data_IF_265102938651
#
_entry.id   IF_265102938651
#
_cell.length_a   1.000
_cell.length_b   1.000
_cell.length_c   1.000
_cell.angle_alpha   90.00
_cell.angle_beta   90.00
_cell.angle_gamma   90.00
#
_symmetry.space_group_name_H-M   'P 1'
#
loop_
_entity.id
_entity.type
_entity.pdbx_description
1 polymer ?
#
# COMPACT_ATOMS: atom_id res chain seq x y z
N UNK A 1 -9.36 26.77 -7.88
CA UNK A 1 -9.82 25.39 -8.05
C UNK A 1 -9.03 24.84 -6.78
N UNK A 2 -9.04 24.63 -5.83
CA UNK A 2 -7.50 23.93 -5.26
C UNK A 2 -7.85 22.21 -5.22
N UNK A 3 -6.81 22.12 -5.29
CA UNK A 3 -6.17 20.12 -5.64
C UNK A 3 -6.17 19.81 -4.13
N UNK A 4 -6.52 18.63 -4.34
CA UNK A 4 -6.34 18.15 -2.97
C UNK A 4 -4.72 17.91 -2.25
N UNK A 5 -4.49 18.13 -1.25
CA UNK A 5 -3.55 17.90 -0.54
C UNK A 5 -2.75 16.49 -0.74
N UNK A 6 -1.68 16.29 -0.83
CA UNK A 6 -0.76 15.09 -1.43
C UNK A 6 -1.01 14.25 0.29
N UNK A 7 -0.98 14.44 0.92
CA UNK A 7 -1.18 13.84 2.34
C UNK A 7 -2.54 13.26 2.32
N UNK A 8 -3.39 13.92 1.87
CA UNK A 8 -4.89 14.08 1.61
C UNK A 8 -5.36 12.72 0.82
N UNK A 9 -4.82 12.69 0.09
CA UNK A 9 -4.45 11.66 -1.41
C UNK A 9 -3.91 10.52 -0.54
N UNK A 10 -2.96 10.56 -0.03
CA UNK A 10 -2.24 9.42 0.54
C UNK A 10 -3.22 8.70 1.64
N UNK A 11 -3.76 9.42 2.90
CA UNK A 11 -4.62 9.01 4.17
C UNK A 11 -6.21 8.75 3.37
N UNK A 12 -6.51 8.93 2.41
CA UNK A 12 -7.84 8.42 1.37
C UNK A 12 -7.54 6.89 1.01
N UNK A 13 -6.52 6.86 0.40
CA UNK A 13 -6.25 5.94 -0.40
C UNK A 13 -5.82 4.79 0.59
N UNK A 14 -5.00 4.86 2.06
CA UNK A 14 -5.29 3.96 3.14
C UNK A 14 -6.79 3.41 3.91
N UNK A 15 -7.45 4.73 3.78
CA UNK A 15 -8.70 4.48 4.27
C UNK A 15 -9.43 3.66 3.11
N UNK A 16 -9.45 3.85 2.25
CA UNK A 16 -10.50 2.71 0.91
C UNK A 16 -9.69 1.35 1.46
N UNK A 17 -8.41 0.90 1.46
CA UNK A 17 -7.93 0.14 1.85
C UNK A 17 -8.17 -0.97 2.41
N UNK A 18 -8.33 -0.28 3.85
CA UNK A 18 -8.33 -0.32 5.53
C UNK A 18 -10.01 -0.89 5.28
N UNK A 19 -10.82 -0.19 4.59
CA UNK A 19 -12.07 -0.52 4.07
C UNK A 19 -12.75 -1.32 3.35
N UNK A 20 -11.79 -1.77 3.15
CA UNK A 20 -11.76 -3.03 2.01
C UNK A 20 -12.61 -2.87 0.89
N UNK A 21 -12.77 -1.23 0.56
CA UNK A 21 -13.69 -1.10 -0.66
C UNK A 21 -12.59 -0.84 -1.87
N UNK A 22 -13.16 -1.89 -3.01
CA UNK A 22 -12.10 -1.64 -4.04
C UNK A 22 -12.85 -0.63 -5.12
N UNK A 23 -13.93 0.02 -5.20
CA UNK A 23 -14.30 0.97 -5.83
C UNK A 23 -14.01 2.02 -5.58
N UNK A 24 -13.60 2.24 -4.03
CA UNK A 24 -13.08 3.54 -3.59
C UNK A 24 -11.31 3.41 -4.02
N UNK A 25 -10.79 2.79 -3.69
CA UNK A 25 -9.34 2.14 -4.26
C UNK A 25 -9.44 2.50 -5.71
N UNK A 26 -9.77 1.59 -7.19
CA UNK A 26 -9.89 1.81 -8.00
C UNK A 26 -10.49 3.68 -8.67
N UNK A 27 -11.20 4.45 -7.64
CA UNK A 27 -11.31 5.35 -8.17
C UNK A 27 -10.24 6.34 -7.39
N UNK A 28 -9.56 6.18 -6.60
CA UNK A 28 -8.17 6.98 -5.79
C UNK A 28 -7.12 6.54 -6.94
N UNK A 29 -6.47 5.90 -7.81
CA UNK A 29 -5.92 5.08 -8.51
C UNK A 29 -6.07 6.08 -9.40
N UNK A 30 -7.49 6.06 -10.34
CA UNK A 30 -7.96 6.36 -12.08
C UNK A 30 -7.81 8.01 -11.84
N UNK A 31 -8.11 8.54 -10.35
CA UNK A 31 -7.89 9.83 -10.40
C UNK A 31 -6.36 10.53 -10.11
N UNK A 32 -5.73 10.03 -9.38
CA UNK A 32 -4.59 10.56 -8.52
C UNK A 32 -3.26 10.11 -8.85
N UNK A 33 -3.24 8.85 -9.60
CA UNK A 33 -1.89 8.14 -10.04
C UNK A 33 -1.25 8.24 -11.75
N UNK A 34 -0.61 8.22 -11.57
CA UNK A 34 0.17 8.62 -13.09
C UNK A 34 0.31 7.24 -13.76
N UNK A 35 -0.10 7.24 -15.19
CA UNK A 35 -0.55 5.96 -16.19
C UNK A 35 1.15 5.26 -15.78
N UNK A 36 2.00 5.85 -15.44
CA UNK A 36 3.32 5.06 -15.41
C UNK A 36 3.92 4.65 -13.55
N UNK A 37 3.17 4.65 -13.07
CA UNK A 37 3.53 5.04 -11.42
C UNK A 37 3.69 3.77 -11.35
N UNK A 38 4.18 3.02 -9.90
CA UNK A 38 5.06 2.26 -9.84
C UNK A 38 4.85 2.44 -8.40
N UNK A 39 4.82 0.65 -7.61
CA UNK A 39 5.24 0.44 -6.18
C UNK A 39 6.35 0.07 -6.26
N UNK A 40 7.24 -0.60 -5.11
CA UNK A 40 8.11 -1.57 -5.04
C UNK A 40 8.58 -1.71 -3.67
N UNK A 41 8.35 -2.77 -3.40
CA UNK A 41 8.18 -3.52 -1.87
C UNK A 41 9.53 -4.33 -1.70
N UNK A 42 10.25 -4.59 -0.51
CA UNK A 42 11.45 -5.37 -0.82
C UNK A 42 11.22 -6.54 -1.20
N UNK A 43 12.64 -6.86 -2.41
CA UNK A 43 12.83 -8.21 -2.64
C UNK A 43 12.69 -9.59 -1.79
N UNK A 44 12.95 -9.30 -0.52
CA UNK A 44 12.69 -10.77 0.19
C UNK A 44 11.34 -11.00 0.33
N UNK A 45 9.93 -10.40 0.50
CA UNK A 45 8.97 -10.21 0.90
C UNK A 45 8.32 -11.14 -0.08
N UNK A 46 7.68 -12.14 0.17
CA UNK A 46 6.74 -13.14 -0.33
C UNK A 46 6.29 -12.01 -2.02
N UNK A 47 5.49 -10.56 -1.38
CA UNK A 47 5.32 -9.76 -2.65
C UNK A 47 5.96 -8.94 -3.36
N UNK A 48 7.53 -9.14 -3.02
CA UNK A 48 8.64 -8.17 -3.48
C UNK A 48 8.52 -8.06 -4.74
N UNK A 49 9.13 -6.77 -5.12
CA UNK A 49 9.71 -6.45 -6.31
C UNK A 49 8.55 -5.25 -6.91
N UNK A 50 9.08 -5.14 -8.34
CA UNK A 50 8.47 -3.92 -8.68
C UNK A 50 7.15 -4.28 -9.54
N UNK A 51 6.05 -3.35 -9.49
CA UNK A 51 4.85 -3.19 -10.25
C UNK A 51 4.46 -1.87 -10.85
N UNK A 52 4.67 -1.63 -12.42
CA UNK A 52 4.41 -0.60 -12.89
C UNK A 52 3.18 -0.27 -13.91
N UNK A 53 2.83 0.55 -13.95
CA UNK A 53 1.95 0.95 -14.57
C UNK A 53 0.79 0.96 -13.89
N UNK A 54 -0.45 2.46 -14.17
CA UNK A 54 -1.61 2.54 -13.47
C UNK A 54 -2.73 1.30 -13.22
N UNK A 55 -2.42 1.03 -14.70
CA UNK A 55 -3.50 -0.25 -14.93
C UNK A 55 -3.28 -1.63 -13.76
N UNK A 56 -1.77 -1.99 -13.90
CA UNK A 56 -1.90 -3.42 -13.33
C UNK A 56 -2.02 -2.64 -11.58
N UNK A 57 -1.18 -1.60 -10.81
CA UNK A 57 -1.40 -1.14 -9.93
C UNK A 57 -2.63 -1.23 -9.51
N UNK A 58 -3.75 -0.97 -10.46
CA UNK A 58 -5.26 -0.74 -9.96
C UNK A 58 -6.12 -2.33 -10.07
N UNK A 59 -5.25 -3.47 -10.76
CA UNK A 59 -5.61 -4.99 -10.53
C UNK A 59 -5.30 -5.46 -9.42
N UNK A 60 -4.23 -4.81 -8.78
CA UNK A 60 -3.00 -4.87 -7.63
C UNK A 60 -4.32 -4.99 -6.44
N UNK A 61 -4.26 -3.46 -6.38
CA UNK A 61 -4.69 -2.84 -4.92
C UNK A 61 -6.35 -3.67 -5.14
N UNK A 62 -7.27 -2.86 -5.75
CA UNK A 62 -8.56 -3.92 -5.79
C UNK A 62 -8.82 -5.14 -5.54
N UNK A 63 -7.71 -6.05 -6.02
CA UNK A 63 -7.34 -7.54 -5.59
C UNK A 63 -7.35 -7.54 -4.03
N UNK A 64 -5.97 -6.61 -3.33
CA UNK A 64 -6.01 -6.75 -2.16
C UNK A 64 -7.32 -6.30 -1.23
N UNK A 65 -8.45 -5.18 -1.53
CA UNK A 65 -9.52 -4.82 -1.54
C UNK A 65 -10.10 -5.91 -0.92
N UNK A 66 -10.26 -6.42 -2.56
CA UNK A 66 -11.37 -7.68 -2.30
C UNK A 66 -11.09 -8.61 -1.34
N UNK A 67 -9.97 -9.48 -0.94
CA UNK A 67 -9.27 -10.18 0.02
C UNK A 67 -9.11 -9.40 1.13
N UNK A 68 -9.30 -8.34 1.59
CA UNK A 68 -9.96 -8.00 3.38
C UNK A 68 -9.01 -8.76 3.82
N UNK A 69 -9.74 -9.32 5.18
CA UNK A 69 -8.47 -9.69 6.03
C UNK A 69 -8.39 -11.19 5.99
N UNK A 70 -8.31 -11.72 4.78
CA UNK A 70 -8.31 -13.30 4.68
C UNK A 70 -6.90 -13.80 4.32
N UNK A 71 -5.86 -12.40 3.54
CA UNK A 71 -4.30 -12.83 3.56
C UNK A 71 -3.19 -11.68 3.80
N UNK A 72 -2.24 -11.21 3.48
CA UNK A 72 -1.34 -10.32 3.17
C UNK A 72 -1.66 -9.75 4.46
N UNK A 73 -1.80 -8.04 4.28
CA UNK A 73 -1.73 -7.06 5.57
C UNK A 73 -2.64 -7.19 5.84
N UNK A 74 -3.57 -7.33 7.00
CA UNK A 74 -4.83 -7.33 7.24
C UNK A 74 -4.46 -6.50 8.59
N UNK A 75 -6.27 -6.00 9.04
CA UNK A 75 -6.31 -4.75 10.35
C UNK A 75 -5.22 -4.00 9.62
N UNK A 76 -5.21 -3.20 8.69
CA UNK A 76 -4.72 -2.11 8.52
C UNK A 76 -4.90 -0.56 8.95
N UNK A 77 -3.60 -0.43 9.81
CA UNK A 77 -3.98 1.26 9.97
C UNK A 77 -3.07 2.07 9.62
N UNK A 78 -3.26 3.28 9.21
CA UNK A 78 -2.80 4.48 8.74
C UNK A 78 -2.50 5.14 10.41
N UNK A 79 -0.86 4.98 10.76
CA UNK A 79 -0.95 5.49 11.70
C UNK A 79 -0.82 7.30 11.98
N UNK A 80 -0.32 7.77 10.78
CA UNK A 80 0.05 9.06 10.58
C UNK A 80 0.74 9.30 8.90
N UNK A 81 0.63 10.23 8.33
CA UNK A 81 1.24 10.76 7.19
C UNK A 81 2.43 11.76 7.76
N UNK A 82 3.62 12.04 6.71
CA UNK A 82 4.42 12.85 7.60
C UNK A 82 4.83 13.51 5.77
N UNK A 83 5.04 15.05 6.47
CA UNK A 83 5.28 15.39 4.59
C UNK A 83 3.81 15.74 3.97
N UNK A 84 3.60 16.78 3.11
CA UNK A 84 2.86 17.20 2.14
C UNK A 84 3.40 17.78 0.80
N UNK A 85 4.41 17.72 0.34
CA UNK A 85 5.07 18.19 -0.76
C UNK A 85 5.44 17.42 -1.88
N UNK A 86 5.91 17.29 -2.15
CA UNK A 86 6.11 16.01 -3.41
C UNK A 86 6.43 14.84 -3.03
N UNK A 87 6.88 14.50 -1.55
CA UNK A 87 7.19 12.94 -0.81
C UNK A 87 6.34 12.72 0.50
N UNK A 88 5.54 12.25 0.41
CA UNK A 88 4.68 11.64 1.59
C UNK A 88 4.92 10.56 1.84
N UNK A 89 5.45 10.31 3.23
CA UNK A 89 5.47 9.11 4.09
C UNK A 89 4.12 8.78 4.91
N UNK A 90 3.66 7.45 4.47
CA UNK A 90 3.08 7.01 5.13
C UNK A 90 3.02 5.88 6.10
N UNK A 91 2.93 5.81 7.23
CA UNK A 91 3.71 5.32 8.49
C UNK A 91 2.18 3.83 8.80
N UNK A 92 2.78 2.85 8.37
CA UNK A 92 0.91 2.01 8.85
C UNK A 92 1.75 0.57 9.76
N UNK A 93 0.85 0.39 9.82
CA UNK A 93 0.64 -0.74 10.73
C UNK A 93 -0.52 -1.97 10.43
N UNK A 94 0.16 -3.29 10.44
CA UNK A 94 -0.94 -4.21 10.22
C UNK A 94 -0.46 -5.15 10.67
N UNK A 95 -1.46 -6.60 10.78
CA UNK A 95 -0.92 -7.98 11.22
C UNK A 95 -0.37 -8.49 9.66
N UNK A 96 0.46 -9.22 9.28
CA UNK A 96 0.51 -10.01 8.31
C UNK A 96 -0.06 -11.31 8.45
N UNK A 97 -0.76 -11.80 7.53
CA UNK A 97 -1.19 -13.33 7.35
C UNK A 97 -1.24 -14.16 6.09
N UNK A 98 -0.41 -15.16 6.48
CA UNK A 98 0.25 -16.18 5.38
C UNK A 98 -0.89 -16.67 5.00
N UNK A 99 -1.53 -17.00 3.56
CA UNK A 99 -2.31 -17.85 3.02
C UNK A 99 -2.78 -19.14 3.88
N UNK A 100 -3.39 -19.42 4.02
CA UNK A 100 -3.92 -21.05 4.86
C UNK A 100 -3.68 -20.70 6.13
N UNK A 101 -3.11 -19.79 6.73
CA UNK A 101 -2.68 -19.79 8.23
C UNK A 101 -3.89 -19.13 9.19
N UNK A 102 -3.58 -19.87 10.07
CA UNK A 102 -4.68 -19.01 11.22
C UNK A 102 -3.79 -17.83 12.49
N UNK A 103 -2.70 -17.87 12.36
CA UNK A 103 -1.89 -16.86 12.70
C UNK A 103 -1.48 -15.93 12.46
N UNK A 104 -1.42 -14.63 13.15
CA UNK A 104 -1.37 -13.26 12.05
C UNK A 104 0.39 -12.74 12.72
N UNK A 105 1.06 -12.15 12.23
CA UNK A 105 2.59 -11.45 12.40
C UNK A 105 2.43 -10.12 12.28
N UNK A 106 2.28 -9.23 13.84
CA UNK A 106 2.44 -7.82 13.41
C UNK A 106 3.56 -7.34 13.12
N UNK A 107 3.20 -6.19 11.98
CA UNK A 107 4.39 -5.76 11.66
C UNK A 107 3.97 -3.94 11.37
N UNK A 108 5.25 -3.33 10.85
CA UNK A 108 4.64 -1.77 10.12
C UNK A 108 5.57 -1.55 9.02
N UNK A 109 5.31 -0.49 8.68
CA UNK A 109 6.22 -0.11 7.60
C UNK A 109 5.84 1.56 7.31
N UNK A 110 6.96 1.69 6.72
CA UNK A 110 6.75 2.97 6.09
C UNK A 110 6.79 3.44 4.33
N UNK A 111 5.50 3.84 3.95
CA UNK A 111 5.77 3.87 2.26
C UNK A 111 5.64 5.56 2.01
N UNK A 112 6.74 5.42 1.05
CA UNK A 112 7.44 6.60 0.35
C UNK A 112 6.63 6.82 -1.06
N UNK A 113 6.15 8.08 -0.84
CA UNK A 113 5.06 8.51 -1.84
C UNK A 113 5.51 9.69 -2.39
N UNK A 114 5.58 9.40 -3.95
CA UNK A 114 6.69 10.53 -4.60
C UNK A 114 5.47 10.73 -6.02
N UNK A 115 5.53 11.88 -5.75
CA UNK A 115 4.69 12.78 -6.86
C UNK A 115 4.72 13.67 -7.50
N UNK A 116 4.15 13.77 -8.98
CA UNK A 116 5.32 14.77 -9.50
C UNK A 116 3.73 15.33 -10.60
N UNK A 117 3.68 16.94 -10.52
CA UNK A 117 2.35 17.45 -11.53
C UNK A 117 1.13 17.10 -10.51
N UNK A 118 1.26 16.53 -9.21
CA UNK A 118 0.30 16.16 -8.71
C UNK A 118 -0.62 15.10 -8.51
N UNK A 119 0.22 14.14 -9.66
CA UNK A 119 0.01 12.52 -9.37
C UNK A 119 1.23 11.61 -8.67
N UNK A 120 0.87 10.91 -8.70
CA UNK A 120 1.31 9.57 -8.02
C UNK A 120 2.53 8.86 -9.02
N UNK A 121 3.84 9.02 -8.50
CA UNK A 121 4.30 8.62 -9.36
C UNK A 121 5.24 6.89 -9.00
N UNK A 122 5.42 6.95 -7.84
CA UNK A 122 6.03 5.80 -7.07
C UNK A 122 6.02 5.64 -5.47
N UNK A 123 4.92 4.77 -5.16
CA UNK A 123 5.37 3.90 -3.74
C UNK A 123 6.51 3.43 -3.39
N UNK A 124 7.09 3.43 -2.23
CA UNK A 124 8.15 2.22 -2.00
C UNK A 124 8.13 2.19 -0.63
N UNK A 125 8.04 1.00 -0.17
CA UNK A 125 7.66 0.42 0.86
C UNK A 125 9.12 0.00 1.60
N UNK A 126 8.98 0.22 3.07
CA UNK A 126 10.15 -0.11 3.98
C UNK A 126 9.75 -0.88 5.12
N UNK A 127 9.41 -2.25 5.31
CA UNK A 127 9.51 -2.87 6.20
C UNK A 127 9.88 -2.43 7.63
N UNK A 128 9.38 -2.78 8.83
CA UNK A 128 9.93 -2.70 10.09
C UNK A 128 10.44 -4.01 10.11
N UNK A 129 10.14 -5.17 9.88
CA UNK A 129 10.89 -6.74 9.88
C UNK A 129 10.28 -7.20 8.45
N UNK A 130 10.75 -7.17 7.55
CA UNK A 130 10.89 -8.16 6.26
C UNK A 130 11.22 -9.26 7.02
N UNK A 131 11.66 -9.86 7.90
CA UNK A 131 12.62 -11.43 8.17
C UNK A 131 11.25 -12.11 8.42
N UNK A 132 10.66 -11.43 9.48
CA UNK A 132 9.44 -11.76 9.99
C UNK A 132 8.74 -12.65 8.96
N UNK A 133 8.18 -11.77 8.00
CA UNK A 133 7.34 -12.08 6.78
C UNK A 133 7.75 -12.90 6.11
N UNK A 134 9.08 -12.91 5.70
CA UNK A 134 9.78 -13.48 3.90
C UNK A 134 10.03 -14.88 5.14
N UNK A 135 10.28 -15.51 6.15
CA UNK A 135 10.35 -16.54 6.69
C UNK A 135 9.49 -17.85 5.83
N UNK A 136 10.37 -18.63 5.13
CA UNK A 136 9.61 -20.23 4.67
C UNK A 136 8.90 -20.60 5.55
N UNK A 137 7.56 -20.93 4.99
CA UNK A 137 6.80 -21.61 5.68
C UNK A 137 7.53 -23.07 6.00
N UNK A 138 7.44 -23.59 7.07
CA UNK A 138 7.68 -25.27 7.69
C UNK A 138 6.46 -25.94 7.59
N UNK A 139 6.26 -26.59 6.43
CA UNK A 139 5.42 -27.67 6.58
C UNK A 139 5.54 -28.25 7.96
#
# INVERSE_FOLDING_TARGET
MSQRPNAQIVADFYAALAGADPDAVAAAIDDHFAEDAAIEWPPSLPHGGRVEGSRRLRSLFTGIAKAGNQAGATNLTLVRTIGDGDHVVAWIAFDWKNPGSDGTIPNSALEVWSFADGLVREIRAFYWDSAAIAQPQHA
#
